data_IF_536351762154
#
_entry.id   IF_536351762154
#
_cell.length_a   1.000
_cell.length_b   1.000
_cell.length_c   1.000
_cell.angle_alpha   90.00
_cell.angle_beta   90.00
_cell.angle_gamma   90.00
#
_symmetry.space_group_name_H-M   'P 1'
#
loop_
_entity.id
_entity.type
_entity.pdbx_description
1 polymer ?
#
# COMPACT_ATOMS: atom_id res chain seq x y z
N UNK A 1 10.29 -2.38 -4.82
CA UNK A 1 9.78 -1.58 -3.63
C UNK A 1 8.82 -1.27 -4.06
N UNK A 2 8.07 -0.96 -3.47
CA UNK A 2 6.01 -0.48 -4.12
C UNK A 2 5.80 0.85 -2.81
N UNK A 3 4.95 1.43 -4.10
CA UNK A 3 4.24 2.93 -3.18
C UNK A 3 3.13 2.24 -2.83
N UNK A 4 2.72 2.65 -2.05
CA UNK A 4 1.22 2.14 -1.27
C UNK A 4 0.46 3.64 -0.84
N UNK A 5 -0.59 3.85 -1.62
CA UNK A 5 -1.55 5.22 -1.51
C UNK A 5 -2.47 4.56 -0.65
N UNK A 6 -3.48 4.72 0.41
CA UNK A 6 -3.92 4.82 1.04
C UNK A 6 -4.71 5.23 1.04
N UNK A 7 -6.52 5.92 0.88
CA UNK A 7 -7.16 6.76 0.96
C UNK A 7 -7.98 6.13 2.12
N UNK A 8 -8.21 7.12 3.35
CA UNK A 8 -8.72 6.63 4.87
C UNK A 8 -10.30 7.05 4.21
N UNK A 9 -10.94 6.99 5.62
CA UNK A 9 -12.36 6.78 5.06
C UNK A 9 -13.19 8.20 5.80
N UNK A 10 -11.92 9.16 6.30
CA UNK A 10 -12.15 10.39 7.05
C UNK A 10 -11.24 11.22 5.71
N UNK A 11 -10.98 10.87 4.18
CA UNK A 11 -10.67 11.42 3.53
C UNK A 11 -9.15 12.07 3.53
N UNK A 12 -8.01 11.32 4.00
CA UNK A 12 -6.98 11.66 4.30
C UNK A 12 -6.34 10.66 3.66
N UNK A 13 -5.49 11.17 2.84
CA UNK A 13 -4.49 10.49 1.79
C UNK A 13 -3.12 10.05 2.56
N UNK A 14 -2.56 8.98 2.98
CA UNK A 14 -1.29 8.66 2.62
C UNK A 14 -0.74 7.48 2.02
N UNK A 15 0.84 7.73 1.84
CA UNK A 15 1.65 6.93 0.88
C UNK A 15 2.76 6.57 1.77
N UNK A 16 3.00 5.31 1.45
CA UNK A 16 3.75 4.30 2.30
C UNK A 16 4.84 3.78 0.95
N UNK A 17 6.16 3.60 1.46
CA UNK A 17 7.03 3.14 0.59
C UNK A 17 7.52 1.62 1.36
N UNK A 18 7.21 0.60 0.33
CA UNK A 18 7.28 -0.44 1.39
C UNK A 18 8.15 -1.53 -0.07
N UNK A 19 8.30 -2.99 0.99
CA UNK A 19 9.24 -3.60 0.24
C UNK A 19 8.62 -5.15 0.04
N UNK A 20 7.05 -5.13 0.86
CA UNK A 20 6.70 -6.19 0.95
C UNK A 20 4.88 -5.76 1.54
N UNK A 21 4.22 -6.11 0.65
CA UNK A 21 2.41 -6.07 0.97
C UNK A 21 1.40 -7.22 0.75
N UNK A 22 0.55 -7.54 1.51
CA UNK A 22 -0.39 -8.27 2.00
C UNK A 22 -1.09 -8.23 2.31
N UNK A 23 -2.55 -8.73 1.79
CA UNK A 23 -3.95 -8.23 2.35
C UNK A 23 -4.87 -9.53 1.79
N UNK A 24 -6.26 -9.01 3.08
CA UNK A 24 -7.00 -10.68 2.96
C UNK A 24 -7.44 -10.15 4.18
N UNK A 25 -9.03 -10.63 4.56
CA UNK A 25 -9.45 -10.96 5.94
C UNK A 25 -9.45 -9.34 6.36
N UNK A 26 -9.64 -8.96 5.91
CA UNK A 26 -9.78 -6.80 6.29
C UNK A 26 -8.72 -6.76 7.20
N UNK A 27 -7.62 -6.89 6.20
CA UNK A 27 -6.18 -6.64 6.71
C UNK A 27 -4.94 -5.87 5.65
N UNK A 28 -5.04 -5.04 5.85
CA UNK A 28 -3.86 -4.40 4.87
C UNK A 28 -2.54 -4.63 5.79
N UNK A 29 -1.65 -4.93 5.10
CA UNK A 29 -0.01 -5.53 5.95
C UNK A 29 0.65 -5.13 4.94
N UNK A 30 1.93 -4.41 5.58
CA UNK A 30 2.88 -4.02 4.74
C UNK A 30 4.42 -3.90 5.65
N UNK A 31 5.35 -4.27 4.99
CA UNK A 31 6.70 -3.68 5.47
C UNK A 31 7.50 -2.91 4.82
N UNK A 32 7.49 -1.94 5.34
CA UNK A 32 8.39 -0.67 5.08
C UNK A 32 9.44 -0.74 4.86
N UNK A 33 9.89 0.44 3.82
CA UNK A 33 11.42 -0.10 3.83
C UNK A 33 12.09 0.59 4.73
N UNK A 34 11.84 0.97 5.88
CA UNK A 34 12.66 1.79 7.12
C UNK A 34 12.21 0.45 7.87
N UNK A 35 11.91 -0.62 7.54
CA UNK A 35 12.41 -1.48 8.79
C UNK A 35 10.34 -2.15 10.22
N UNK A 36 9.52 -1.02 9.53
CA UNK A 36 8.94 -1.18 10.57
C UNK A 36 7.51 -1.78 9.48
N UNK A 37 6.84 -2.85 10.50
CA UNK A 37 5.28 -3.36 10.01
C UNK A 37 4.48 -2.46 10.36
N UNK A 38 3.82 -2.01 8.98
CA UNK A 38 2.17 -1.44 9.53
C UNK A 38 1.12 -2.51 8.89
N UNK A 39 0.09 -2.71 10.20
CA UNK A 39 -1.26 -3.31 9.99
C UNK A 39 -2.61 -2.27 9.64
N UNK A 40 -3.29 -2.54 8.60
CA UNK A 40 -4.15 -1.57 8.16
C UNK A 40 -5.85 -2.29 8.35
N UNK A 41 -6.80 -1.81 9.22
CA UNK A 41 -7.56 -2.56 8.96
C UNK A 41 -8.83 -2.26 7.89
N UNK A 42 -8.68 -3.10 7.17
CA UNK A 42 -9.63 -2.52 5.61
C UNK A 42 -10.74 -1.71 5.93
N UNK A 43 -11.45 -1.79 6.77
CA UNK A 43 -12.80 -1.43 7.22
C UNK A 43 -12.75 0.24 7.67
N UNK A 44 -11.02 1.02 7.74
CA UNK A 44 -11.14 2.20 7.95
C UNK A 44 -10.44 2.77 6.53
N UNK A 45 -10.21 1.72 5.43
CA UNK A 45 -9.91 2.69 4.61
C UNK A 45 -10.79 2.63 3.15
N UNK A 46 -11.01 3.43 2.74
CA UNK A 46 -11.80 3.85 1.37
C UNK A 46 -11.25 3.02 0.49
N UNK A 47 -10.22 2.99 -0.19
CA UNK A 47 -9.67 2.18 -0.76
C UNK A 47 -8.33 2.55 -1.21
N UNK A 48 -7.13 1.62 -1.37
CA UNK A 48 -5.64 1.69 -1.41
C UNK A 48 -5.49 1.17 -2.66
N UNK A 49 -3.68 1.59 -3.17
CA UNK A 49 -3.24 1.20 -4.13
C UNK A 49 -2.16 0.60 -4.23
N UNK A 50 -1.63 -0.26 -5.27
CA UNK A 50 -0.19 -0.37 -5.36
C UNK A 50 0.60 0.28 -6.85
N UNK A 51 1.13 0.53 -6.39
CA UNK A 51 2.62 1.40 -7.82
C UNK A 51 3.85 0.15 -7.55
N UNK A 52 4.07 -0.79 -8.55
CA UNK A 52 5.50 -1.81 -7.71
C UNK A 52 6.33 -0.82 -9.12
N UNK A 53 7.71 -0.13 -8.12
CA UNK A 53 8.86 0.05 -8.73
C UNK A 53 9.00 0.30 -10.00
N UNK A 54 9.01 -1.29 -10.20
CA UNK A 54 9.92 -1.83 -11.66
C UNK A 54 8.83 -2.07 -12.57
N UNK A 55 8.11 -1.43 -12.48
CA UNK A 55 6.76 -1.31 -13.79
C UNK A 55 7.09 -0.46 -14.54
N UNK A 56 8.23 0.08 -14.03
CA UNK A 56 8.42 1.08 -15.11
C UNK A 56 8.70 0.45 -16.64
N UNK A 57 8.55 -0.20 -16.96
CA UNK A 57 8.77 -0.84 -18.00
C UNK A 57 7.53 -1.43 -18.18
N UNK A 58 7.00 -1.90 -18.25
CA UNK A 58 6.22 -2.21 -18.70
C UNK A 58 5.24 -1.84 -19.30
N UNK A 59 4.96 -1.22 -19.63
CA UNK A 59 4.18 -0.44 -19.96
C UNK A 59 4.08 -0.73 -21.68
N UNK A 60 4.22 -0.63 -21.24
CA UNK A 60 3.94 -0.60 -22.44
C UNK A 60 3.33 -0.60 -23.13
N UNK A 61 3.51 -0.42 -23.27
CA UNK A 61 3.14 -0.52 -23.32
C UNK A 61 3.23 -0.57 -23.71
#
# INVERSE_FOLDING_TARGET
>A
MITVTVRWFDGYLETFEATEVRFGCDLLWMHLVTGQNRHIPLRAVRWFSLTPESHETYRNE
#
